data_IF_351316978386
#
_entry.id   IF_351316978386
#
_cell.length_a   1.000
_cell.length_b   1.000
_cell.length_c   1.000
_cell.angle_alpha   90.00
_cell.angle_beta   90.00
_cell.angle_gamma   90.00
#
_symmetry.space_group_name_H-M   'P 1'
#
loop_
_entity.id
_entity.type
_entity.pdbx_description
1 polymer ?
#
# COMPACT_ATOMS: atom_id res chain seq x y z
N UNK A 1 28.96 -54.92 -12.70
CA UNK A 1 28.57 -53.84 -11.69
C UNK A 1 28.22 -52.55 -12.94
N UNK A 2 26.80 -52.30 -12.32
CA UNK A 2 26.36 -51.58 -12.70
C UNK A 2 25.93 -50.23 -11.34
N UNK A 3 26.96 -49.05 -11.89
CA UNK A 3 27.09 -48.02 -11.07
C UNK A 3 25.77 -47.12 -10.74
N UNK A 4 25.16 -47.48 -9.69
CA UNK A 4 23.36 -46.59 -9.53
C UNK A 4 23.70 -45.06 -9.33
N UNK A 5 24.15 -44.24 -10.15
CA UNK A 5 23.88 -43.08 -9.33
C UNK A 5 23.04 -42.40 -8.91
N UNK A 6 22.47 -42.76 -7.89
CA UNK A 6 21.19 -41.98 -7.47
C UNK A 6 21.16 -40.86 -7.59
N UNK A 7 20.12 -40.43 -8.67
CA UNK A 7 20.01 -38.89 -9.20
C UNK A 7 19.17 -38.18 -8.06
N UNK A 8 19.50 -36.56 -7.57
CA UNK A 8 19.24 -36.19 -6.42
C UNK A 8 17.82 -35.94 -6.64
N UNK A 9 17.10 -36.47 -5.62
CA UNK A 9 15.65 -36.38 -5.42
C UNK A 9 14.54 -34.59 -5.94
N UNK A 10 15.87 -34.03 -5.67
CA UNK A 10 15.24 -32.83 -6.24
C UNK A 10 15.68 -31.96 -7.59
N UNK A 11 15.79 -32.47 -8.06
CA UNK A 11 16.11 -32.48 -10.03
C UNK A 11 14.67 -32.48 -10.60
N UNK A 12 14.07 -34.03 -10.22
CA UNK A 12 12.43 -34.02 -10.72
C UNK A 12 11.60 -33.34 -10.13
N UNK A 13 11.67 -32.70 -8.71
CA UNK A 13 10.65 -31.56 -8.24
C UNK A 13 10.52 -30.58 -8.97
N UNK A 14 11.55 -30.01 -9.28
CA UNK A 14 11.47 -28.41 -10.16
C UNK A 14 11.09 -28.85 -11.61
N UNK A 15 11.41 -30.05 -12.54
CA UNK A 15 10.69 -29.98 -13.72
C UNK A 15 9.00 -30.04 -13.74
N UNK A 16 8.97 -30.90 -12.44
CA UNK A 16 7.24 -31.26 -12.05
C UNK A 16 6.26 -29.73 -11.89
N UNK A 17 7.00 -29.06 -10.93
CA UNK A 17 6.58 -27.66 -10.67
C UNK A 17 6.65 -27.09 -11.83
N UNK A 18 8.10 -26.99 -12.98
CA UNK A 18 7.61 -26.19 -14.30
C UNK A 18 6.41 -26.48 -15.13
N UNK A 19 6.18 -28.05 -15.02
CA UNK A 19 5.08 -28.34 -15.97
C UNK A 19 3.75 -28.06 -15.23
N UNK A 20 3.50 -28.37 -13.76
CA UNK A 20 2.63 -27.98 -13.30
C UNK A 20 2.23 -26.50 -13.41
N UNK A 21 2.86 -25.59 -13.59
CA UNK A 21 2.65 -24.27 -13.58
C UNK A 21 2.50 -24.05 -15.01
N UNK A 22 3.14 -24.53 -15.98
CA UNK A 22 2.91 -24.38 -17.38
C UNK A 22 1.57 -24.78 -17.72
N UNK A 23 0.80 -25.86 -17.07
CA UNK A 23 -0.81 -26.66 -17.49
C UNK A 23 -1.64 -25.46 -16.85
N UNK A 24 -1.31 -25.19 -15.64
CA UNK A 24 -2.40 -25.45 -14.38
C UNK A 24 -2.07 -23.83 -13.60
N UNK A 25 -1.46 -22.52 -13.98
CA UNK A 25 -1.12 -21.51 -13.52
C UNK A 25 -0.45 -22.08 -12.02
N UNK A 26 0.48 -21.01 -11.65
CA UNK A 26 1.04 -20.59 -10.18
C UNK A 26 0.02 -21.05 -8.87
N UNK A 27 -1.19 -21.13 -8.98
CA UNK A 27 -2.31 -21.50 -8.34
C UNK A 27 -2.10 -23.18 -7.96
N UNK A 28 -1.65 -23.90 -8.96
CA UNK A 28 -1.40 -25.14 -8.68
C UNK A 28 -0.21 -25.61 -7.62
N UNK A 29 0.32 -24.94 -7.08
CA UNK A 29 1.77 -24.65 -6.39
C UNK A 29 0.80 -24.72 -4.74
N UNK A 30 1.41 -25.13 -3.91
CA UNK A 30 1.43 -24.66 -2.52
C UNK A 30 2.78 -23.71 -1.64
N UNK A 31 2.01 -22.48 -1.16
CA UNK A 31 2.70 -21.53 -0.63
C UNK A 31 4.56 -21.71 -0.86
N UNK A 32 4.68 -22.54 -0.29
CA UNK A 32 6.28 -22.97 -0.24
C UNK A 32 6.80 -23.28 -1.52
N UNK A 33 6.01 -23.95 -2.35
CA UNK A 33 6.22 -24.19 -3.69
C UNK A 33 6.67 -23.18 -4.48
N UNK A 34 5.52 -22.18 -4.32
CA UNK A 34 5.75 -20.72 -5.29
C UNK A 34 6.79 -20.45 -4.86
N UNK A 35 7.37 -20.43 -4.15
CA UNK A 35 8.47 -19.14 -3.52
C UNK A 35 10.35 -20.27 -3.83
N UNK A 36 10.19 -21.92 -3.69
CA UNK A 36 10.72 -22.43 -4.10
C UNK A 36 11.14 -22.53 -6.01
N UNK A 37 9.95 -22.59 -6.67
CA UNK A 37 9.69 -22.02 -8.45
C UNK A 37 10.83 -20.86 -8.78
N UNK A 38 10.03 -19.75 -8.16
CA UNK A 38 10.41 -18.53 -7.94
C UNK A 38 12.13 -18.30 -7.81
N UNK A 39 12.66 -18.57 -6.93
CA UNK A 39 13.87 -18.59 -6.60
C UNK A 39 14.94 -19.24 -6.85
N UNK A 40 14.40 -20.55 -7.19
CA UNK A 40 15.42 -22.27 -6.79
C UNK A 40 15.82 -21.93 -5.52
N UNK A 41 15.27 -21.67 -4.60
CA UNK A 41 16.00 -21.44 -2.71
C UNK A 41 14.59 -21.86 -1.79
N UNK A 42 15.53 -23.07 -1.48
CA UNK A 42 14.63 -23.20 0.11
C UNK A 42 14.31 -22.92 1.43
N UNK A 43 13.55 -21.40 1.07
CA UNK A 43 13.01 -20.58 2.28
C UNK A 43 11.93 -20.85 3.36
N UNK A 44 10.60 -21.61 2.53
CA UNK A 44 10.11 -21.84 3.64
C UNK A 44 10.04 -21.73 5.00
N UNK A 45 10.48 -22.88 5.22
CA UNK A 45 10.58 -23.56 6.50
C UNK A 45 11.26 -22.17 7.62
N UNK A 46 11.64 -21.28 7.07
CA UNK A 46 12.09 -20.17 8.37
C UNK A 46 11.13 -19.29 8.72
N UNK A 47 10.51 -18.86 7.62
CA UNK A 47 9.30 -17.86 8.15
C UNK A 47 7.76 -18.08 8.25
N UNK A 48 7.63 -19.80 7.95
CA UNK A 48 6.42 -20.11 8.20
C UNK A 48 4.74 -19.98 7.02
N UNK A 49 5.56 -18.76 6.26
CA UNK A 49 4.40 -18.27 5.18
C UNK A 49 4.74 -17.57 4.46
N UNK A 50 4.41 -17.63 2.97
CA UNK A 50 4.65 -17.30 1.69
C UNK A 50 4.67 -15.42 1.91
N UNK A 51 3.50 -14.90 2.98
CA UNK A 51 3.41 -13.68 3.02
C UNK A 51 4.19 -13.48 3.92
N UNK A 52 4.86 -13.76 4.82
CA UNK A 52 6.67 -13.27 5.81
C UNK A 52 7.62 -13.08 5.02
N UNK A 53 7.48 -14.06 4.07
CA UNK A 53 8.72 -14.22 3.50
C UNK A 53 8.46 -12.56 2.63
N UNK A 54 6.96 -12.80 1.91
CA UNK A 54 7.12 -11.42 1.48
C UNK A 54 7.19 -10.28 1.86
N UNK A 55 7.10 -9.96 3.29
CA UNK A 55 7.24 -8.73 4.38
C UNK A 55 8.36 -9.39 5.08
N UNK A 56 9.17 -9.81 4.74
CA UNK A 56 10.78 -9.90 5.09
C UNK A 56 11.77 -8.93 4.59
N UNK A 57 12.37 -8.26 6.10
CA UNK A 57 13.29 -7.20 5.18
C UNK A 57 14.59 -8.47 4.92
N UNK A 58 15.47 -7.53 3.62
CA UNK A 58 16.76 -7.90 3.19
C UNK A 58 17.45 -8.76 4.27
N UNK A 59 18.22 -8.29 5.35
CA UNK A 59 18.63 -8.74 6.53
C UNK A 59 17.77 -10.02 7.32
N UNK A 60 16.82 -9.61 7.08
CA UNK A 60 16.06 -11.14 7.63
C UNK A 60 16.05 -12.38 6.97
N UNK A 61 15.78 -12.14 5.52
CA UNK A 61 15.90 -13.12 4.68
C UNK A 61 17.19 -13.72 4.59
N UNK A 62 18.51 -12.38 4.51
CA UNK A 62 20.00 -13.33 4.66
C UNK A 62 20.37 -14.09 5.75
N UNK A 63 19.47 -14.30 6.95
CA UNK A 63 19.66 -15.23 7.70
C UNK A 63 19.63 -16.62 7.11
N UNK A 64 18.84 -17.11 6.01
CA UNK A 64 18.63 -18.08 5.56
C UNK A 64 19.33 -18.32 4.29
N UNK A 65 20.33 -19.76 4.99
CA UNK A 65 21.35 -20.40 4.58
C UNK A 65 21.45 -20.15 2.75
N UNK A 66 21.95 -19.83 2.04
CA UNK A 66 22.03 -19.89 0.62
C UNK A 66 21.13 -18.89 -0.10
N UNK A 67 20.34 -17.67 0.83
CA UNK A 67 20.23 -16.70 0.46
C UNK A 67 21.14 -15.13 0.36
N UNK A 68 21.43 -15.07 -0.88
CA UNK A 68 22.74 -13.69 -1.02
C UNK A 68 22.19 -12.12 -0.55
N UNK A 69 22.62 -11.35 -1.06
CA UNK A 69 22.34 -10.13 -0.69
C UNK A 69 21.12 -10.00 -2.07
N UNK A 70 21.44 -10.20 -3.37
CA UNK A 70 21.01 -10.06 -4.42
C UNK A 70 19.39 -10.89 -4.26
N UNK A 71 19.28 -12.00 -3.77
CA UNK A 71 18.23 -12.53 -4.04
C UNK A 71 17.64 -12.07 -2.67
N UNK A 72 18.00 -11.68 -1.58
CA UNK A 72 17.44 -10.88 -0.48
C UNK A 72 16.95 -9.56 -1.06
N UNK A 73 17.39 -8.81 -1.41
CA UNK A 73 16.75 -7.66 -2.50
C UNK A 73 15.81 -8.07 -3.27
N UNK A 74 15.60 -8.95 -4.16
CA UNK A 74 15.07 -8.87 -5.19
C UNK A 74 13.31 -9.72 -4.42
N UNK A 75 14.08 -10.69 -3.45
CA UNK A 75 12.54 -10.92 -2.58
C UNK A 75 11.85 -9.75 -2.13
N UNK A 76 12.59 -8.85 -1.56
CA UNK A 76 12.22 -7.69 -1.09
C UNK A 76 11.40 -6.70 -2.25
N UNK A 77 11.72 -6.86 -3.25
CA UNK A 77 11.63 -5.67 -4.10
C UNK A 77 10.40 -6.08 -5.06
N UNK A 78 10.27 -7.47 -4.64
CA UNK A 78 8.23 -8.30 -5.20
C UNK A 78 7.36 -7.74 -5.01
N UNK A 79 7.01 -6.86 -4.01
CA UNK A 79 5.93 -6.27 -3.37
C UNK A 79 5.79 -4.94 -4.28
N UNK A 80 7.01 -4.37 -4.23
CA UNK A 80 6.99 -2.68 -4.84
C UNK A 80 6.47 -2.89 -5.89
N UNK A 81 7.41 -4.13 -6.61
CA UNK A 81 6.75 -3.99 -7.94
C UNK A 81 5.74 -4.26 -8.66
N UNK A 82 4.70 -5.52 -7.88
CA UNK A 82 3.58 -5.85 -7.49
C UNK A 82 2.66 -4.50 -7.48
N UNK A 83 2.84 -3.46 -6.36
CA UNK A 83 2.13 -2.22 -6.15
C UNK A 83 2.45 -1.41 -7.22
N UNK A 84 3.72 -1.13 -8.05
CA UNK A 84 3.29 -0.51 -9.39
C UNK A 84 2.87 -0.85 -10.24
N UNK A 85 3.05 -2.18 -10.85
CA UNK A 85 2.09 -2.66 -11.47
C UNK A 85 1.26 -2.52 -11.73
N UNK A 86 0.19 -2.61 -10.41
CA UNK A 86 -1.42 -2.34 -9.79
C UNK A 86 -1.80 -0.79 -10.27
N UNK A 87 -0.84 0.31 -9.88
CA UNK A 87 -1.30 1.50 -9.82
C UNK A 87 -0.99 1.61 -11.37
N UNK A 88 -0.08 0.90 -12.20
CA UNK A 88 -0.17 1.14 -13.70
C UNK A 88 -1.27 1.18 -14.60
N UNK A 89 -1.66 -0.20 -13.40
CA UNK A 89 -2.66 -0.84 -14.47
C UNK A 89 -4.16 0.12 -14.47
N UNK A 90 -4.15 0.86 -13.72
CA UNK A 90 -5.65 1.89 -13.49
C UNK A 90 -5.63 2.61 -14.12
N UNK A 91 -7.35 2.78 -14.71
CA UNK A 91 -8.00 2.93 -15.34
C UNK A 91 -7.13 4.46 -15.97
N UNK A 92 -6.97 5.12 -16.74
CA UNK A 92 -6.56 6.22 -17.29
C UNK A 92 -7.82 7.69 -16.84
N UNK A 93 -9.15 7.11 -16.93
CA UNK A 93 -9.93 7.72 -17.08
C UNK A 93 -10.77 7.58 -15.60
N UNK A 94 -10.40 6.97 -14.79
CA UNK A 94 -11.41 6.65 -13.77
C UNK A 94 -12.11 8.01 -12.75
N UNK A 95 -13.21 7.99 -12.88
CA UNK A 95 -13.95 8.69 -12.49
C UNK A 95 -14.57 8.34 -10.72
N UNK A 96 -13.62 9.11 -9.68
CA UNK A 96 -14.48 8.87 -8.42
C UNK A 96 -15.22 9.28 -7.33
N UNK A 97 -16.40 9.35 -8.80
CA UNK A 97 -17.18 9.85 -8.13
C UNK A 97 -18.74 8.68 -7.18
N UNK A 98 -17.75 8.23 -7.24
CA UNK A 98 -18.95 6.77 -5.61
C UNK A 98 -17.40 6.42 -4.99
N UNK A 99 -17.65 6.14 -3.75
CA UNK A 99 -17.01 5.50 -2.15
C UNK A 99 -15.99 3.96 -3.27
N UNK A 100 -17.04 3.37 -3.95
CA UNK A 100 -16.58 1.82 -4.66
C UNK A 100 -15.62 2.72 -5.33
N UNK A 101 -15.85 3.37 -6.66
CA UNK A 101 -14.68 3.57 -7.47
C UNK A 101 -13.40 4.25 -6.84
N UNK A 102 -13.74 5.29 -5.56
CA UNK A 102 -12.29 5.80 -5.09
C UNK A 102 -11.57 4.54 -4.40
N UNK A 103 -12.26 3.64 -3.59
CA UNK A 103 -11.70 2.35 -2.65
C UNK A 103 -10.98 1.50 -3.88
N UNK A 104 -11.51 1.29 -4.72
CA UNK A 104 -11.34 0.24 -6.34
C UNK A 104 -9.82 0.90 -6.62
N UNK A 105 -9.82 2.28 -7.25
CA UNK A 105 -8.55 3.17 -7.34
C UNK A 105 -7.55 3.17 -6.30
N UNK A 106 -8.23 3.32 -4.98
CA UNK A 106 -6.92 3.48 -3.72
C UNK A 106 -6.26 2.31 -3.62
N UNK A 107 -7.03 0.95 -3.17
CA UNK A 107 -6.30 0.07 -2.66
C UNK A 107 -5.01 -0.54 -3.24
N UNK A 108 -4.76 -0.20 -4.43
CA UNK A 108 -3.44 -0.56 -4.68
C UNK A 108 -2.16 0.24 -4.37
N UNK A 109 -2.29 1.46 -4.06
CA UNK A 109 -1.56 2.51 -3.36
C UNK A 109 -0.94 1.64 -2.24
N UNK A 110 -1.21 1.08 -1.89
CA UNK A 110 -0.93 0.34 -0.21
C UNK A 110 -0.52 -1.20 -0.15
N UNK A 111 -0.88 -1.96 -1.36
CA UNK A 111 -0.55 -3.35 -1.46
C UNK A 111 1.75 -3.51 -1.00
N UNK A 112 1.60 -3.81 0.12
CA UNK A 112 2.30 -4.27 0.76
C UNK A 112 3.30 -3.45 1.61
N UNK A 113 2.79 -2.31 1.68
CA UNK A 113 2.83 -1.23 2.87
C UNK A 113 3.03 -2.13 4.14
N UNK A 114 4.02 -1.86 4.86
CA UNK A 114 4.42 -2.51 6.13
C UNK A 114 4.09 -0.86 7.57
N UNK A 115 4.60 0.22 7.01
CA UNK A 115 3.97 1.36 7.71
C UNK A 115 2.76 1.93 7.23
N UNK A 116 2.07 2.68 8.17
CA UNK A 116 1.44 3.56 7.92
C UNK A 116 2.13 4.88 7.07
N UNK A 117 0.98 5.17 5.58
CA UNK A 117 1.05 6.01 4.47
C UNK A 117 -0.32 6.81 4.70
N UNK A 118 -0.25 7.73 4.43
CA UNK A 118 -1.11 8.90 4.26
C UNK A 118 -1.08 9.41 2.96
N UNK A 119 -2.18 9.23 1.68
CA UNK A 119 -2.19 9.96 0.28
C UNK A 119 -3.45 10.70 0.05
N UNK A 120 -2.93 11.61 -0.46
CA UNK A 120 -3.77 12.53 -1.13
C UNK A 120 -4.44 12.21 -2.66
N UNK A 121 -5.55 12.07 -2.88
CA UNK A 121 -5.50 11.77 -4.40
C UNK A 121 -5.74 13.29 -4.66
N UNK A 122 -5.63 14.04 -5.15
CA UNK A 122 -6.06 15.42 -5.77
C UNK A 122 -6.56 15.09 -6.79
N UNK A 123 -8.03 15.59 -7.55
CA UNK A 123 -8.77 15.35 -8.01
C UNK A 123 -9.54 17.12 -8.68
N UNK A 124 -9.84 16.69 -10.59
CA UNK A 124 -10.99 17.99 -10.61
C UNK A 124 -12.18 17.89 -10.08
N UNK A 125 -12.87 18.91 -10.39
CA UNK A 125 -14.44 19.46 -10.36
C UNK A 125 -15.36 17.77 -10.62
N UNK A 126 -15.08 17.42 -11.31
CA UNK A 126 -15.29 15.72 -12.44
C UNK A 126 -15.03 14.69 -11.92
N UNK A 127 -14.30 14.78 -10.65
CA UNK A 127 -13.69 13.60 -9.41
C UNK A 127 -12.93 12.84 -10.43
N UNK A 128 -12.20 13.07 -11.57
CA UNK A 128 -10.73 12.73 -12.30
C UNK A 128 -9.73 13.18 -11.45
N UNK A 129 -9.14 11.58 -11.15
CA UNK A 129 -7.70 11.47 -10.63
C UNK A 129 -6.91 12.76 -11.33
N UNK A 130 -6.26 13.48 -10.86
CA UNK A 130 -4.88 14.34 -11.28
C UNK A 130 -3.76 13.86 -10.68
N UNK A 131 -3.36 13.93 -9.18
CA UNK A 131 -2.19 13.57 -8.61
C UNK A 131 -2.67 12.57 -7.58
N UNK A 132 -1.47 11.15 -7.72
CA UNK A 132 -1.76 10.59 -6.03
C UNK A 132 -0.29 10.96 -5.08
N UNK A 133 -0.46 12.13 -4.25
CA UNK A 133 0.14 13.04 -3.46
C UNK A 133 0.00 11.96 -2.08
N UNK A 134 1.96 11.04 -2.27
CA UNK A 134 2.16 10.76 -0.73
C UNK A 134 2.67 11.73 0.37
N UNK A 135 1.78 12.25 1.08
CA UNK A 135 1.61 13.16 2.04
C UNK A 135 2.48 12.75 2.80
N UNK A 136 2.58 11.71 3.84
CA UNK A 136 3.18 11.22 4.70
C UNK A 136 3.40 9.77 4.98
N UNK A 137 4.57 9.48 5.59
CA UNK A 137 4.57 7.75 6.40
C UNK A 137 5.75 7.70 7.42
N UNK A 138 5.18 6.63 7.87
CA UNK A 138 6.03 7.11 9.40
C UNK A 138 4.58 5.61 10.28
N UNK A 139 5.46 5.80 11.53
CA UNK A 139 4.75 4.71 13.03
C UNK A 139 3.82 5.29 12.99
N UNK A 140 2.77 4.20 13.06
CA UNK A 140 1.53 4.72 14.13
C UNK A 140 0.99 5.72 15.17
N UNK A 141 0.86 7.30 15.08
CA UNK A 141 0.70 7.96 15.55
C UNK A 141 1.42 9.35 15.71
N UNK A 142 2.64 9.24 14.61
CA UNK A 142 3.62 9.99 14.35
C UNK A 142 3.93 10.37 13.06
N UNK A 143 2.88 11.02 12.53
CA UNK A 143 2.99 10.68 11.03
C UNK A 143 2.88 12.86 10.84
N UNK A 144 4.23 12.80 10.60
CA UNK A 144 4.57 14.32 10.33
C UNK A 144 4.40 14.61 8.99
N UNK A 145 3.83 15.49 8.55
CA UNK A 145 3.53 15.94 7.10
C UNK A 145 3.97 17.15 6.73
N UNK A 146 4.88 17.16 5.63
CA UNK A 146 5.25 18.63 5.28
C UNK A 146 4.45 19.35 5.02
N UNK A 147 3.92 20.39 5.27
CA UNK A 147 2.83 21.12 5.08
C UNK A 147 3.26 22.37 3.76
N UNK A 148 4.79 22.83 3.60
CA UNK A 148 5.26 23.70 2.56
C UNK A 148 4.97 22.72 1.39
N UNK A 149 5.43 21.50 1.44
CA UNK A 149 5.79 20.68 0.41
C UNK A 149 4.14 20.46 -0.14
N UNK A 150 3.08 19.73 0.36
CA UNK A 150 2.09 19.66 0.38
C UNK A 150 1.22 20.79 -0.36
N UNK A 151 1.44 22.16 0.45
CA UNK A 151 0.43 23.33 -0.49
C UNK A 151 1.24 23.87 -1.69
N UNK A 152 2.50 23.32 -1.94
CA UNK A 152 3.20 23.85 -3.39
C UNK A 152 3.03 22.58 -4.00
N UNK A 153 2.76 21.59 -3.91
CA UNK A 153 2.41 20.30 -4.95
C UNK A 153 0.51 20.47 -5.18
N UNK A 154 0.05 20.91 -4.25
CA UNK A 154 -1.16 21.33 -4.49
C UNK A 154 -1.54 22.37 -5.23
N UNK A 155 -1.28 23.38 -4.92
CA UNK A 155 -1.02 24.66 -5.46
C UNK A 155 -0.99 24.70 -7.18
N UNK A 156 0.13 23.22 -7.98
CA UNK A 156 0.72 23.50 -8.97
C UNK A 156 -0.39 22.08 -9.51
N UNK A 157 -1.42 21.76 -9.15
CA UNK A 157 -2.37 20.39 -9.73
C UNK A 157 -3.45 20.94 -10.39
N UNK A 158 -3.85 22.31 -9.62
CA UNK A 158 -5.28 22.50 -10.56
C UNK A 158 -6.39 21.47 -10.08
N UNK A 159 -6.16 20.93 -9.34
CA UNK A 159 -7.22 20.00 -8.32
C UNK A 159 -8.22 21.34 -7.43
N UNK A 160 -9.41 20.69 -7.63
CA UNK A 160 -10.50 21.57 -6.57
C UNK A 160 -10.89 20.41 -5.62
N UNK A 161 -10.92 19.40 -5.63
CA UNK A 161 -10.97 18.55 -4.84
C UNK A 161 -10.19 17.26 -4.30
N UNK A 162 -9.92 16.32 -3.56
CA UNK A 162 -9.49 15.77 -3.25
C UNK A 162 -10.60 14.57 -2.24
N UNK A 163 -9.42 13.22 -2.01
CA UNK A 163 -9.87 12.07 -1.22
C UNK A 163 -8.63 12.27 -0.01
N UNK A 164 -8.72 11.45 1.09
CA UNK A 164 -7.25 11.23 1.78
C UNK A 164 -7.92 9.80 1.62
N UNK A 165 -6.46 9.11 1.75
CA UNK A 165 -6.19 7.47 2.30
C UNK A 165 -5.24 7.49 2.71
N UNK A 166 -5.35 6.48 3.82
CA UNK A 166 -4.09 5.63 5.04
C UNK A 166 -4.54 4.32 5.02
N UNK A 167 -3.02 3.93 5.20
CA UNK A 167 -3.68 2.69 5.50
C UNK A 167 -3.20 1.80 6.90
N UNK A 168 -4.16 1.24 7.66
CA UNK A 168 -3.56 0.29 8.63
C UNK A 168 -3.19 -0.86 8.66
N UNK A 169 -1.17 -1.00 9.01
CA UNK A 169 -0.70 -2.58 8.50
C UNK A 169 -1.37 -3.55 9.02
N UNK A 170 -1.76 -2.91 10.73
CA UNK A 170 -2.26 -4.05 11.96
C UNK A 170 -3.62 -2.87 12.55
N UNK A 171 -4.62 -3.59 12.39
CA UNK A 171 -5.73 -3.24 12.41
C UNK A 171 -6.99 -3.71 11.74
N UNK A 172 -8.22 -2.64 12.49
CA UNK A 172 -9.48 -3.03 11.54
C UNK A 172 -9.06 -1.49 10.62
N UNK A 173 -9.88 -1.56 9.60
CA UNK A 173 -10.18 -0.38 8.61
C UNK A 173 -11.45 0.28 8.83
N UNK A 174 -10.91 1.06 10.49
CA UNK A 174 -12.33 1.69 11.05
C UNK A 174 -10.95 3.38 11.92
N UNK A 175 -12.11 4.43 11.30
CA UNK A 175 -11.31 5.33 11.29
C UNK A 175 -11.15 5.85 13.64
N UNK A 176 -9.83 5.84 13.52
CA UNK A 176 -9.63 6.52 14.98
C UNK A 176 -9.93 8.02 15.09
N UNK A 177 -9.87 8.42 16.68
CA UNK A 177 -9.88 9.94 16.74
C UNK A 177 -8.55 11.20 16.33
N UNK A 178 -7.25 9.79 16.30
CA UNK A 178 -6.20 10.73 15.29
C UNK A 178 -6.49 10.77 13.94
N UNK A 179 -7.15 9.95 13.38
CA UNK A 179 -7.60 9.97 11.88
C UNK A 179 -8.46 11.00 11.68
N UNK A 180 -9.75 11.28 12.66
CA UNK A 180 -10.52 12.36 12.60
C UNK A 180 -9.70 13.46 12.66
N UNK A 181 -8.71 13.86 13.74
CA UNK A 181 -8.50 15.14 13.92
C UNK A 181 -6.87 15.37 13.22
N UNK A 182 -6.45 14.66 11.99
CA UNK A 182 -5.55 14.47 11.27
C UNK A 182 -6.64 14.89 9.77
N UNK A 183 -7.52 14.63 9.40
CA UNK A 183 -8.50 15.35 8.22
C UNK A 183 -8.58 16.20 8.49
N UNK A 184 -9.20 16.74 9.79
CA UNK A 184 -9.64 18.11 10.03
C UNK A 184 -8.61 18.95 9.67
N UNK A 185 -7.38 18.51 10.39
CA UNK A 185 -6.39 19.35 10.24
C UNK A 185 -5.66 19.62 8.74
N UNK A 186 -5.80 18.66 7.81
CA UNK A 186 -5.60 18.78 6.60
C UNK A 186 -6.89 19.87 5.91
N UNK A 187 -8.01 20.05 5.81
CA UNK A 187 -9.19 20.02 5.65
C UNK A 187 -8.89 21.77 5.85
N UNK A 188 -8.61 21.82 6.98
CA UNK A 188 -8.43 23.54 7.40
C UNK A 188 -7.22 24.16 6.54
N UNK A 189 -6.66 23.16 6.21
CA UNK A 189 -4.65 23.79 5.75
C UNK A 189 -5.48 24.06 3.96
N UNK A 190 -6.07 23.07 3.35
CA UNK A 190 -6.02 22.81 1.90
C UNK A 190 -7.80 24.12 1.70
N UNK A 191 -8.28 23.87 2.53
CA UNK A 191 -9.80 24.91 1.96
C UNK A 191 -9.60 26.69 1.46
N UNK A 192 -7.92 27.38 2.78
CA UNK A 192 -7.71 28.37 1.59
C UNK A 192 -7.06 27.88 -0.07
N UNK A 193 -6.80 26.92 -0.05
CA UNK A 193 -6.07 26.79 -1.73
C UNK A 193 -7.33 26.18 -2.67
N UNK A 194 -8.66 26.34 -2.36
CA UNK A 194 -9.78 26.33 -2.93
C UNK A 194 -10.14 24.68 -2.73
N UNK A 195 -9.24 23.94 -2.36
CA UNK A 195 -9.79 22.32 -2.24
C UNK A 195 -10.62 21.85 -1.30
N UNK A 196 -11.86 21.19 -1.71
CA UNK A 196 -12.57 20.25 -0.89
C UNK A 196 -12.09 18.91 -0.90
N UNK A 197 -11.95 18.88 0.60
CA UNK A 197 -12.02 17.03 0.61
C UNK A 197 -13.40 16.44 0.99
N UNK A 198 -13.36 15.54 -0.30
CA UNK A 198 -14.41 14.76 -0.12
C UNK A 198 -14.91 13.36 0.66
N UNK A 199 -14.04 12.89 0.74
CA UNK A 199 -13.82 11.54 1.79
C UNK A 199 -12.15 11.63 2.76
N UNK A 200 -11.94 10.41 3.50
CA UNK A 200 -11.12 10.31 3.49
C UNK A 200 -11.04 8.26 3.88
N UNK A 201 -10.62 7.65 3.54
CA UNK A 201 -10.38 6.17 2.76
C UNK A 201 -9.63 5.33 4.05
N UNK A 202 -10.39 4.48 4.86
CA UNK A 202 -8.41 3.76 5.22
C UNK A 202 -9.08 2.38 4.70
N UNK A 203 -8.13 1.75 4.97
CA UNK A 203 -7.44 0.59 4.19
C UNK A 203 -6.61 -0.41 4.94
N UNK A 204 -7.54 -1.40 5.19
CA UNK A 204 -6.79 -2.65 5.83
C UNK A 204 -6.68 -4.29 5.43
N UNK A 205 -5.72 -4.21 4.57
CA UNK A 205 -5.93 -5.43 4.29
C UNK A 205 -6.89 -5.47 2.83
N UNK A 206 -7.41 -6.59 2.49
CA UNK A 206 -9.18 -6.35 1.90
C UNK A 206 -9.69 -5.36 1.88
N UNK A 207 -10.28 -5.01 3.49
CA UNK A 207 -11.05 -4.16 3.46
C UNK A 207 -10.77 -2.87 3.71
N UNK A 208 -11.94 -1.81 3.56
CA UNK A 208 -11.79 -0.46 3.68
C UNK A 208 -12.78 0.18 3.97
N UNK A 209 -13.01 1.29 4.38
CA UNK A 209 -13.83 2.07 5.25
C UNK A 209 -13.79 3.95 4.50
N UNK A 210 -14.99 4.12 4.27
CA UNK A 210 -15.24 5.62 4.05
C UNK A 210 -15.31 5.97 5.27
N UNK A 211 -14.89 7.54 5.53
CA UNK A 211 -15.38 8.17 7.06
C UNK A 211 -16.68 8.73 6.36
N UNK A 212 -16.91 9.39 5.46
CA UNK A 212 -18.08 10.50 4.79
C UNK A 212 -19.48 9.19 5.14
N UNK A 213 -18.79 8.15 4.22
CA UNK A 213 -20.23 7.31 4.56
C UNK A 213 -20.44 7.00 5.78
N UNK A 214 -19.56 7.09 6.77
CA UNK A 214 -20.15 6.78 8.06
C UNK A 214 -20.41 8.20 9.06
N UNK A 215 -20.94 8.91 8.19
CA UNK A 215 -21.14 10.37 8.92
C UNK A 215 -20.06 10.82 9.71
N UNK A 216 -18.78 10.04 9.84
CA UNK A 216 -17.56 10.58 10.67
C UNK A 216 -16.81 11.78 10.03
N UNK A 217 -16.82 12.25 8.65
CA UNK A 217 -16.01 13.23 7.95
C UNK A 217 -15.85 14.38 8.95
N UNK A 218 -15.01 15.19 9.74
CA UNK A 218 -15.09 16.59 10.43
C UNK A 218 -15.69 17.34 9.20
N UNK A 219 -16.84 18.32 10.35
CA UNK A 219 -17.49 19.66 9.53
C UNK A 219 -16.68 20.72 10.05
N UNK A 220 -15.37 21.01 8.76
CA UNK A 220 -15.03 22.40 9.16
C UNK A 220 -15.41 23.46 9.74
N UNK A 221 -17.03 23.72 9.30
CA UNK A 221 -17.59 24.85 9.59
C UNK A 221 -17.69 24.91 10.88
N UNK A 222 -17.77 23.89 11.83
CA UNK A 222 -18.29 23.28 13.60
C UNK A 222 -16.88 23.89 14.16
N UNK A 223 -15.04 24.18 13.39
CA UNK A 223 -14.56 23.70 13.67
C UNK A 223 -13.28 25.55 13.43
N UNK A 224 -14.11 26.66 13.54
CA UNK A 224 -13.38 27.48 13.21
C UNK A 224 -12.10 28.25 14.10
N UNK A 225 -11.21 27.65 13.56
CA UNK A 225 -9.63 28.29 14.03
C UNK A 225 -8.83 27.59 15.02
N UNK A 226 -8.34 26.25 14.59
CA UNK A 226 -7.28 25.51 14.58
C UNK A 226 -5.79 25.90 14.45
N UNK A 227 -5.67 26.65 13.53
CA UNK A 227 -5.37 27.58 12.76
C UNK A 227 -3.75 28.16 13.48
N UNK A 228 -5.06 29.18 14.22
CA UNK A 228 -4.62 29.95 15.13
C UNK A 228 -3.66 29.22 16.22
N UNK A 229 -3.28 28.13 16.92
CA UNK A 229 -3.09 28.02 17.68
C UNK A 229 -1.89 26.96 17.22
N UNK A 230 -0.93 26.59 16.22
CA UNK A 230 -0.68 25.86 15.86
C UNK A 230 1.04 26.48 15.16
N UNK A 231 1.56 27.03 16.16
CA UNK A 231 3.42 27.00 16.40
C UNK A 231 3.66 25.70 16.65
N UNK A 232 4.00 24.38 15.46
CA UNK A 232 5.00 23.34 15.84
C UNK A 232 4.37 22.33 16.31
N UNK A 233 3.85 21.63 15.93
CA UNK A 233 3.45 20.36 16.36
C UNK A 233 2.70 19.44 15.13
N UNK A 234 3.09 18.84 13.95
CA UNK A 234 2.40 17.95 12.88
C UNK A 234 3.02 16.96 13.50
#
# INVERSE_FOLDING_TARGET
MADGKERPIHENHRARMQERVAHNGMESLAEHEVLEYMLYLAIPRHFGSFCRVMEATPQELMQVKGVGPRSAQLISDIMEFGRYYAVKKRKKQATLDTTANAIEYIKPLFLGLQNEVLYIILMDDSCHPLYDLKAAEGVPNHVSIDTRKLLRDVLRSNASTAILAHNHPTGPALPSATDQLTTLKIMQLLAPAGISILDHIIVAGENACSMADRGRLPDISAHPGILNAASTDF
#
